data_IF_473742205088
#
_entry.id   IF_473742205088
#
_cell.length_a   1.000
_cell.length_b   1.000
_cell.length_c   1.000
_cell.angle_alpha   90.00
_cell.angle_beta   90.00
_cell.angle_gamma   90.00
#
_symmetry.space_group_name_H-M   'P 1'
#
loop_
_entity.id
_entity.type
_entity.pdbx_description
1 polymer ?
#
# COMPACT_ATOMS: atom_id res chain seq x y z
N UNK A 1 -10.82 -3.00 -3.35
CA UNK A 1 -9.63 -3.51 -3.31
C UNK A 1 -9.15 -4.59 -2.17
N UNK A 2 -9.71 -4.86 -0.98
CA UNK A 2 -9.63 -6.00 0.07
C UNK A 2 -10.44 -7.33 -0.45
N UNK A 3 -9.65 -8.33 -0.51
CA UNK A 3 -10.37 -9.86 -0.38
C UNK A 3 -11.85 -9.67 0.35
N UNK A 4 -12.25 -9.38 1.44
CA UNK A 4 -13.67 -9.33 1.74
C UNK A 4 -13.84 -8.05 2.30
N UNK A 5 -13.06 -6.97 1.57
CA UNK A 5 -14.04 -5.60 1.48
C UNK A 5 -14.55 -4.81 2.76
N UNK A 6 -13.94 -5.43 3.84
CA UNK A 6 -14.10 -4.45 5.01
C UNK A 6 -12.27 -4.11 5.63
N UNK A 7 -12.66 -2.61 5.72
CA UNK A 7 -11.78 -1.80 6.26
C UNK A 7 -10.71 -2.59 7.73
N UNK A 8 -11.84 -3.09 8.47
CA UNK A 8 -11.68 -3.70 9.97
C UNK A 8 -11.22 -4.91 10.89
N UNK A 9 -11.66 -5.60 9.60
CA UNK A 9 -11.36 -6.74 9.81
C UNK A 9 -10.21 -7.40 9.26
N UNK A 10 -9.57 -8.64 9.86
CA UNK A 10 -8.71 -9.85 9.16
C UNK A 10 -8.84 -9.43 7.65
N UNK A 11 -7.90 -8.95 7.10
CA UNK A 11 -8.32 -9.18 5.53
C UNK A 11 -6.80 -8.28 4.30
N UNK A 12 -6.99 -8.46 3.67
CA UNK A 12 -5.35 -8.60 3.14
C UNK A 12 -6.16 -7.95 1.51
N UNK A 13 -4.47 -7.17 0.63
CA UNK A 13 -5.24 -6.77 -0.82
C UNK A 13 -5.32 -7.98 -1.54
N UNK A 14 -5.69 -7.79 -2.55
CA UNK A 14 -7.05 -8.64 -3.58
C UNK A 14 -5.64 -8.14 -4.83
N UNK A 15 -5.21 -9.30 -4.90
CA UNK A 15 -3.94 -9.37 -6.14
C UNK A 15 -4.77 -8.23 -7.14
N UNK A 16 -5.53 -8.23 -7.54
CA UNK A 16 -6.06 -7.52 -9.10
C UNK A 16 -6.30 -6.29 -8.83
N UNK A 17 -5.54 -5.89 -7.60
CA UNK A 17 -5.48 -4.57 -7.05
C UNK A 17 -4.27 -3.61 -6.76
N UNK A 18 -3.35 -4.80 -7.04
CA UNK A 18 -1.75 -4.64 -6.96
C UNK A 18 -1.65 -3.43 -7.26
N UNK A 19 -1.43 -3.60 -9.08
CA UNK A 19 -1.62 -2.14 -9.59
C UNK A 19 -1.91 -0.47 -9.35
N UNK A 20 -3.26 -1.03 -9.17
CA UNK A 20 -4.56 0.25 -8.63
C UNK A 20 -3.72 0.87 -7.18
N UNK A 21 -3.42 -0.04 -6.30
CA UNK A 21 -2.75 0.00 -4.72
C UNK A 21 -1.69 0.69 -4.75
N UNK A 22 -0.86 0.43 -5.86
CA UNK A 22 0.90 1.03 -6.20
C UNK A 22 0.16 2.54 -6.78
N UNK A 23 -0.46 2.62 -7.68
CA UNK A 23 -0.88 4.17 -8.37
C UNK A 23 -1.64 4.59 -7.25
N UNK A 24 -2.50 4.47 -6.33
CA UNK A 24 -2.57 5.37 -5.01
C UNK A 24 -1.95 5.84 -4.01
N UNK A 25 -0.25 5.15 -3.98
CA UNK A 25 0.83 5.95 -3.38
C UNK A 25 1.43 6.84 -4.05
N UNK A 26 1.36 7.12 -5.76
CA UNK A 26 1.79 7.75 -6.48
C UNK A 26 0.73 9.32 -6.33
N UNK A 27 -0.58 8.82 -6.33
CA UNK A 27 -1.56 9.97 -6.59
C UNK A 27 -1.46 10.67 -4.89
N UNK A 28 -1.16 9.89 -3.86
CA UNK A 28 -1.24 10.28 -2.64
C UNK A 28 0.50 11.52 -2.54
N UNK A 29 1.67 11.00 -2.94
CA UNK A 29 2.63 11.91 -3.24
C UNK A 29 2.06 13.19 -3.73
N UNK A 30 1.71 12.75 -5.00
CA UNK A 30 1.38 13.87 -5.91
C UNK A 30 0.53 15.03 -5.66
N UNK A 31 -0.67 14.59 -4.60
CA UNK A 31 -1.43 15.57 -4.33
C UNK A 31 -1.02 15.88 -3.12
N UNK A 32 -0.06 15.63 -2.13
CA UNK A 32 0.56 16.55 -1.41
C UNK A 32 1.54 17.61 -1.91
N UNK A 33 2.36 17.10 -2.83
CA UNK A 33 3.94 18.02 -3.29
C UNK A 33 2.84 18.85 -3.95
N UNK A 34 1.67 18.85 -4.75
CA UNK A 34 0.95 19.94 -4.74
C UNK A 34 0.43 21.34 -4.01
N UNK A 35 0.64 20.82 -2.57
CA UNK A 35 0.03 21.69 -1.79
C UNK A 35 2.10 21.84 -1.28
N UNK A 36 3.00 21.81 -1.49
CA UNK A 36 4.67 21.74 -1.14
C UNK A 36 4.60 21.17 0.25
N UNK A 37 4.53 20.16 0.34
CA UNK A 37 4.46 18.83 1.44
C UNK A 37 5.05 18.07 0.65
N UNK A 38 6.60 17.96 0.84
CA UNK A 38 7.32 16.50 0.53
C UNK A 38 7.39 15.65 1.27
N UNK A 39 7.57 14.62 1.63
CA UNK A 39 8.08 13.41 2.15
C UNK A 39 9.27 12.83 1.94
N UNK A 40 10.08 12.59 3.52
CA UNK A 40 11.25 11.91 2.85
C UNK A 40 11.13 10.24 2.83
N UNK A 41 10.20 9.58 3.09
CA UNK A 41 9.89 8.33 3.36
C UNK A 41 8.48 7.60 3.22
N UNK A 42 8.38 6.40 3.01
CA UNK A 42 6.97 5.57 2.91
C UNK A 42 7.44 4.65 3.71
N UNK A 43 6.04 3.75 4.19
CA UNK A 43 6.10 2.78 4.87
C UNK A 43 5.55 1.75 3.59
N UNK A 44 5.41 0.36 2.97
CA UNK A 44 4.58 -0.45 2.38
C UNK A 44 2.84 -0.50 3.14
N UNK A 45 2.78 -0.96 4.28
CA UNK A 45 1.85 -0.95 5.34
C UNK A 45 2.74 -1.02 6.60
N UNK A 46 1.41 -0.01 7.43
CA UNK A 46 1.13 -0.25 8.79
C UNK A 46 1.07 -1.77 9.77
N UNK A 47 1.40 -2.08 10.44
CA UNK A 47 1.79 -3.29 10.99
C UNK A 47 0.65 -4.50 10.04
N UNK A 48 1.47 -4.68 9.32
CA UNK A 48 0.90 -5.88 8.16
C UNK A 48 0.35 -7.44 9.01
N UNK A 49 1.21 -7.24 10.34
CA UNK A 49 0.75 -8.73 11.08
C UNK A 49 -0.26 -8.47 11.22
N UNK A 50 -1.00 -7.44 12.39
CA UNK A 50 -2.29 -7.31 12.57
C UNK A 50 -3.51 -7.35 11.76
N UNK A 51 -3.27 -6.92 10.75
CA UNK A 51 -4.47 -6.98 9.40
C UNK A 51 -4.34 -8.82 9.27
N UNK A 52 -3.53 -9.93 9.70
CA UNK A 52 -3.89 -11.15 9.11
C UNK A 52 -4.39 -11.91 10.39
N UNK A 53 -4.38 -10.79 11.04
CA UNK A 53 -4.80 -11.87 12.69
C UNK A 53 -5.49 -11.83 13.47
N UNK A 54 -6.54 -10.31 13.44
CA UNK A 54 -6.86 -9.21 14.45
C UNK A 54 -7.72 -8.00 13.61
N UNK A 55 -7.54 -7.45 13.33
CA UNK A 55 -8.46 -6.16 12.16
C UNK A 55 -9.50 -5.69 13.67
N UNK A 56 -9.38 -4.96 14.44
CA UNK A 56 -10.40 -4.21 15.21
C UNK A 56 -10.38 -2.49 14.87
N UNK A 57 -9.42 -2.14 14.11
CA UNK A 57 -9.24 -0.90 13.49
C UNK A 57 -8.76 -0.90 11.77
N UNK A 58 -8.64 -0.26 11.20
CA UNK A 58 -8.03 -0.03 10.09
C UNK A 58 -6.62 -0.23 9.94
N UNK A 59 -6.72 -1.52 9.21
CA UNK A 59 -5.96 -2.42 8.87
C UNK A 59 -5.70 -2.74 7.31
N UNK A 60 -4.46 -3.87 7.08
CA UNK A 60 -4.36 -4.65 5.60
C UNK A 60 -3.21 -5.27 6.16
N UNK A 61 -3.68 -6.84 5.48
CA UNK A 61 -3.05 -7.91 6.06
C UNK A 61 -1.84 -8.31 5.27
N UNK A 62 -0.70 -8.39 5.25
CA UNK A 62 0.18 -8.86 4.22
C UNK A 62 1.37 -10.25 5.04
N UNK A 63 1.54 -11.17 3.99
CA UNK A 63 2.37 -11.97 4.16
C UNK A 63 3.96 -11.44 3.49
N UNK A 64 4.86 -11.66 4.37
CA UNK A 64 6.29 -11.22 3.78
C UNK A 64 6.83 -11.39 2.49
N UNK A 65 6.17 -12.76 1.85
CA UNK A 65 6.25 -12.91 0.36
C UNK A 65 5.67 -11.99 -0.52
N UNK A 66 4.07 -11.56 -0.01
CA UNK A 66 2.72 -11.00 -1.08
C UNK A 66 3.70 -9.10 -1.14
N UNK A 67 4.39 -8.86 -0.14
CA UNK A 67 4.65 -7.48 0.69
C UNK A 67 5.68 -7.41 -0.51
N UNK A 68 6.46 -8.43 -0.42
CA UNK A 68 7.94 -8.74 -1.37
C UNK A 68 7.91 -8.69 -2.94
N UNK A 69 6.26 -9.50 -3.52
CA UNK A 69 6.27 -9.42 -4.65
C UNK A 69 5.72 -7.60 -4.92
N UNK A 70 4.68 -7.08 -4.13
CA UNK A 70 4.02 -5.90 -4.48
C UNK A 70 4.66 -4.67 -4.53
N UNK A 71 5.77 -4.64 -3.50
CA UNK A 71 6.92 -3.64 -3.66
C UNK A 71 7.68 -4.10 -4.74
N UNK A 72 8.50 -4.85 -5.71
CA UNK A 72 8.95 -5.17 -6.24
C UNK A 72 8.52 -5.35 -7.78
N UNK A 73 7.24 -5.98 -7.47
CA UNK A 73 6.76 -5.52 -9.20
C UNK A 73 5.59 -5.04 -9.55
N UNK A 74 5.09 -3.89 -8.79
CA UNK A 74 4.40 -2.97 -8.36
C UNK A 74 4.76 -1.64 -8.08
N UNK A 75 4.74 -1.83 -6.31
CA UNK A 75 4.97 -0.04 -5.72
C UNK A 75 6.46 0.89 -6.39
N UNK A 76 7.62 0.33 -5.91
CA UNK A 76 8.54 0.89 -6.65
C UNK A 76 8.53 0.94 -8.23
N UNK A 77 8.20 0.55 -9.29
CA UNK A 77 8.06 0.26 -10.67
C UNK A 77 7.11 1.54 -11.02
N UNK A 78 6.45 1.59 -9.63
CA UNK A 78 5.12 2.80 -10.33
C UNK A 78 6.07 4.50 -9.24
N UNK A 79 6.77 3.94 -8.00
CA UNK A 79 7.77 5.45 -7.81
C UNK A 79 8.09 6.20 -8.36
N UNK A 80 9.18 5.10 -9.19
CA UNK A 80 10.20 5.28 -10.20
C UNK A 80 9.84 5.92 -11.56
N UNK A 81 9.00 5.65 -11.60
CA UNK A 81 8.21 5.68 -13.21
C UNK A 81 7.52 7.18 -12.95
N UNK A 82 7.05 7.45 -11.61
CA UNK A 82 6.73 9.03 -10.75
C UNK A 82 7.68 9.97 -10.97
N UNK A 83 8.81 9.79 -10.85
CA UNK A 83 10.40 10.66 -10.10
C UNK A 83 10.15 10.15 -9.09
N UNK A 84 9.88 9.76 -8.06
CA UNK A 84 9.93 9.30 -6.23
C UNK A 84 10.79 8.48 -6.17
N UNK A 85 12.46 8.45 -5.86
CA UNK A 85 13.40 7.71 -5.85
C UNK A 85 13.68 7.50 -4.07
#
# INVERSE_FOLDING_TARGET
>A
MKDINDTTKASRLDDQYYEVYANYYVSFLDAYSEENVEFWGLTPQNEPDHGLEYGFFNSMGWYPSEMLEWIVGYLGPALDAAGYE
#
